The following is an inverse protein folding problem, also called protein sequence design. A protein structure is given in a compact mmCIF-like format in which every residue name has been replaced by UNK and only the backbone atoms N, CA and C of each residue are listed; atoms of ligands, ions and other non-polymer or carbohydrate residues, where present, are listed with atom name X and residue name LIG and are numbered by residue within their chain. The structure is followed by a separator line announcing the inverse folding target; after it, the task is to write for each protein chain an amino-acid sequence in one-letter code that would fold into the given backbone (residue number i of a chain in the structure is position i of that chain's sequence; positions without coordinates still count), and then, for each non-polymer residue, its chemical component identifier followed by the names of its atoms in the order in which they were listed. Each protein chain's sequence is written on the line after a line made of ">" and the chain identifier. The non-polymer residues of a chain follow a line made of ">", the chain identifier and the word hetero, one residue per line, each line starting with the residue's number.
data_IF_978377220999
#
_entry.id   IF_978377220999
#
_cell.length_a   1.000
_cell.length_b   1.000
_cell.length_c   1.000
_cell.angle_alpha   90.00
_cell.angle_beta   90.00
_cell.angle_gamma   90.00
#
_symmetry.space_group_name_H-M   'P 1'
#
loop_
_entity.id
_entity.type
_entity.pdbx_description
1 polymer ?
#
# COMPACT_ATOMS: atom_id res chain seq x y z
N UNK A 1 22.78 -26.93 11.31
CA UNK A 1 21.08 -26.81 10.78
C UNK A 1 21.00 -25.97 10.44
N UNK A 2 19.96 -25.42 9.77
CA UNK A 2 19.47 -24.71 8.53
C UNK A 2 18.42 -24.08 9.64
N UNK A 3 18.58 -22.49 9.43
CA UNK A 3 17.22 -22.18 10.19
C UNK A 3 16.18 -21.95 9.82
N UNK A 4 15.34 -22.13 10.65
CA UNK A 4 13.48 -21.84 9.81
C UNK A 4 12.93 -20.48 10.68
N UNK A 5 12.87 -19.53 9.41
CA UNK A 5 12.26 -18.94 9.65
C UNK A 5 10.86 -18.31 8.65
N UNK A 6 9.95 -17.73 9.85
CA UNK A 6 8.17 -17.57 9.85
C UNK A 6 8.21 -15.88 10.18
N UNK A 7 7.46 -15.33 8.33
CA UNK A 7 7.73 -13.99 8.52
C UNK A 7 6.01 -13.83 8.18
N UNK A 8 5.57 -13.16 8.77
CA UNK A 8 4.03 -12.91 9.22
C UNK A 8 3.70 -11.35 8.11
N UNK A 9 3.23 -11.50 7.16
CA UNK A 9 3.32 -10.11 6.87
C UNK A 9 4.27 -10.21 5.19
N UNK A 10 3.73 -10.06 3.78
CA UNK A 10 4.76 -9.90 2.93
C UNK A 10 4.57 -8.39 2.24
N UNK A 11 4.81 -7.19 3.13
CA UNK A 11 5.06 -6.20 2.90
C UNK A 11 7.06 -5.49 3.10
N UNK A 12 6.65 -4.45 2.48
CA UNK A 12 7.99 -4.65 2.23
C UNK A 12 9.34 -5.11 3.39
N UNK A 13 9.01 -4.72 4.37
CA UNK A 13 10.28 -5.45 5.85
C UNK A 13 9.70 -7.24 5.90
N UNK A 14 9.03 -7.37 5.37
CA UNK A 14 8.26 -9.06 5.31
C UNK A 14 9.46 -9.55 4.52
N UNK A 15 9.13 -9.08 3.04
CA UNK A 15 9.85 -9.02 1.90
C UNK A 15 11.27 -9.14 1.79
N UNK A 16 12.03 -8.05 2.25
CA UNK A 16 13.23 -8.05 2.15
C UNK A 16 13.54 -8.73 3.08
N UNK A 17 13.45 -8.97 3.87
CA UNK A 17 14.30 -9.32 5.61
C UNK A 17 14.10 -10.86 4.69
N UNK A 18 12.57 -11.49 3.90
CA UNK A 18 12.93 -12.97 3.59
C UNK A 18 14.05 -13.33 2.18
N UNK A 19 14.31 -11.85 1.56
CA UNK A 19 15.23 -12.70 0.73
C UNK A 19 16.86 -12.61 1.55
N UNK A 20 17.06 -11.33 2.19
CA UNK A 20 18.21 -11.69 2.83
C UNK A 20 18.63 -12.50 3.44
N UNK A 21 17.52 -13.20 4.62
CA UNK A 21 16.99 -14.71 4.86
C UNK A 21 17.51 -15.99 4.59
N UNK A 22 16.89 -15.93 3.31
CA UNK A 22 17.27 -17.10 2.05
C UNK A 22 18.50 -17.02 1.15
N UNK A 23 19.33 -15.95 1.24
CA UNK A 23 20.52 -15.66 0.40
C UNK A 23 21.62 -15.64 1.94
N UNK A 24 21.59 -15.72 3.22
CA UNK A 24 22.16 -16.49 4.32
C UNK A 24 22.02 -18.24 4.38
N UNK A 25 20.89 -18.68 3.86
CA UNK A 25 21.15 -20.22 3.62
C UNK A 25 19.88 -20.36 4.63
N UNK A 26 19.09 -19.61 5.05
CA UNK A 26 17.53 -20.01 6.33
C UNK A 26 16.66 -20.51 4.97
N UNK A 27 15.69 -21.22 5.90
CA UNK A 27 14.22 -22.29 5.58
C UNK A 27 13.45 -20.77 5.84
N UNK A 28 13.04 -20.24 4.46
CA UNK A 28 12.10 -19.20 5.12
C UNK A 28 10.58 -19.31 4.19
N UNK A 29 9.99 -19.06 4.79
CA UNK A 29 8.20 -19.04 4.77
C UNK A 29 7.85 -17.90 5.06
N UNK A 30 6.95 -16.71 4.15
CA UNK A 30 6.21 -15.94 4.61
C UNK A 30 4.56 -16.27 4.31
N UNK A 31 3.97 -15.67 5.34
CA UNK A 31 2.52 -15.79 5.31
C UNK A 31 1.90 -14.47 5.34
N UNK A 32 1.01 -14.43 4.22
CA UNK A 32 0.21 -12.87 4.28
C UNK A 32 -1.00 -13.22 3.28
N UNK A 33 -2.02 -12.70 3.80
CA UNK A 33 -3.50 -12.61 3.24
C UNK A 33 -3.77 -11.70 2.61
N UNK A 34 -3.13 -10.16 2.10
CA UNK A 34 -3.53 -9.49 1.30
C UNK A 34 -2.83 -9.52 0.03
N UNK A 35 -1.66 -9.89 -0.11
CA UNK A 35 -0.57 -10.09 -1.37
C UNK A 35 0.62 -9.68 -0.76
N UNK A 36 1.73 -10.21 -1.70
CA UNK A 36 3.15 -9.56 -1.71
C UNK A 36 3.04 -8.43 -1.56
N UNK A 37 3.57 -7.47 -1.45
CA UNK A 37 4.42 -6.23 -1.49
C UNK A 37 3.25 -5.69 -0.35
N UNK A 38 2.41 -5.93 0.10
CA UNK A 38 1.24 -5.48 1.35
C UNK A 38 1.18 -3.49 1.00
N UNK A 39 0.96 -2.74 1.62
CA UNK A 39 0.02 -1.35 1.65
C UNK A 39 1.27 -0.55 0.64
N UNK A 40 2.08 -0.59 1.18
CA UNK A 40 3.50 0.22 0.34
C UNK A 40 2.98 -0.13 -1.29
N UNK A 41 3.04 -1.69 -1.89
CA UNK A 41 3.04 -1.75 -3.82
C UNK A 41 1.68 -1.76 -3.87
N UNK A 42 0.70 -2.42 -2.90
CA UNK A 42 -0.46 -3.09 -3.93
C UNK A 42 -1.67 -1.68 -3.20
N UNK A 43 -1.31 -0.57 -2.69
CA UNK A 43 -2.45 0.02 -2.43
C UNK A 43 -1.98 1.36 -2.10
N UNK A 44 -0.58 2.18 -1.53
CA UNK A 44 -0.01 3.24 -1.02
C UNK A 44 0.91 3.78 -1.55
N UNK A 45 1.99 3.64 -1.70
CA UNK A 45 3.69 4.10 -2.09
C UNK A 45 3.58 4.23 -3.59
N UNK A 46 3.06 2.75 -4.27
CA UNK A 46 3.29 2.92 -5.50
C UNK A 46 2.00 3.15 -6.54
N UNK A 47 0.95 2.90 -5.73
CA UNK A 47 -0.72 3.71 -6.41
C UNK A 47 -0.46 4.93 -5.98
N UNK A 48 0.18 5.82 -5.11
CA UNK A 48 -0.10 6.59 -5.05
C UNK A 48 0.55 8.04 -5.54
N UNK A 49 1.84 7.55 -5.87
CA UNK A 49 2.77 7.76 -6.88
C UNK A 49 2.80 8.03 -8.29
N UNK A 50 1.88 6.84 -8.41
CA UNK A 50 1.83 6.56 -10.07
C UNK A 50 0.28 7.66 -10.26
N UNK A 51 -0.66 7.70 -9.20
CA UNK A 51 -1.70 8.52 -9.74
C UNK A 51 -1.19 9.84 -9.69
N UNK A 52 -0.03 10.33 -9.15
CA UNK A 52 0.35 12.19 -8.76
C UNK A 52 1.19 12.20 -10.46
N UNK A 53 2.22 11.26 -10.53
CA UNK A 53 2.53 11.47 -11.91
C UNK A 53 1.20 11.75 -13.08
N UNK A 54 0.40 10.92 -12.79
CA UNK A 54 -0.69 10.84 -13.95
C UNK A 54 -0.99 13.01 -14.00
N UNK A 55 -1.76 12.87 -12.30
CA UNK A 55 -1.64 14.28 -12.32
C UNK A 55 -0.69 15.63 -13.28
N UNK A 56 0.88 15.39 -12.93
CA UNK A 56 2.00 16.15 -13.05
C UNK A 56 1.33 16.34 -14.89
N UNK A 57 1.12 15.88 -15.58
CA UNK A 57 1.21 15.21 -17.48
C UNK A 57 0.02 16.44 -17.28
N UNK A 58 -0.45 16.77 -16.75
CA UNK A 58 -1.35 18.16 -16.98
C UNK A 58 -0.88 19.65 -16.68
N UNK A 59 0.38 19.77 -15.29
CA UNK A 59 0.81 20.76 -15.30
C UNK A 59 1.80 21.09 -16.42
N UNK A 60 2.09 19.68 -16.49
CA UNK A 60 3.26 19.99 -18.03
C UNK A 60 3.11 20.72 -19.00
N UNK A 61 1.87 20.03 -19.28
CA UNK A 61 0.71 20.57 -20.38
C UNK A 61 0.42 22.39 -20.53
N UNK A 62 0.04 22.45 -19.43
CA UNK A 62 -0.35 23.72 -18.90
C UNK A 62 1.21 24.28 -18.92
N UNK A 63 2.15 24.46 -18.43
CA UNK A 63 3.54 24.96 -18.88
C UNK A 63 3.75 25.05 -20.28
N UNK A 64 3.67 23.60 -21.00
CA UNK A 64 4.09 23.79 -22.41
C UNK A 64 3.29 25.08 -22.95
N UNK A 65 2.35 24.85 -23.16
CA UNK A 65 1.03 26.22 -23.61
C UNK A 65 1.97 27.59 -23.15
N UNK A 66 2.34 27.71 -22.03
CA UNK A 66 2.92 29.14 -21.49
C UNK A 66 4.40 29.39 -22.13
N UNK A 67 4.92 27.98 -22.61
CA UNK A 67 6.28 28.11 -23.57
C UNK A 67 5.99 28.65 -24.63
N UNK A 68 4.99 28.82 -25.26
CA UNK A 68 4.32 28.46 -27.27
C UNK A 68 4.34 27.64 -27.90
N UNK A 69 4.22 26.65 -26.67
CA UNK A 69 3.78 25.04 -26.90
C UNK A 69 2.84 24.44 -27.35
N UNK A 70 1.55 24.65 -28.63
CA UNK A 70 0.61 24.21 -28.52
C UNK A 70 0.06 22.82 -27.97
N UNK A 71 -0.43 23.02 -26.97
CA UNK A 71 -1.09 21.39 -26.54
C UNK A 71 -2.58 21.51 -26.35
N UNK A 72 -3.53 20.96 -26.82
CA UNK A 72 -4.87 21.18 -26.58
C UNK A 72 -5.45 20.18 -25.91
N UNK A 73 -5.61 20.72 -24.77
CA UNK A 73 -5.73 19.79 -23.70
C UNK A 73 -7.35 19.97 -22.89
N UNK A 74 -8.04 19.44 -23.40
CA UNK A 74 -9.53 19.45 -22.57
C UNK A 74 -8.95 19.21 -20.63
N UNK A 75 -9.46 20.62 -19.83
CA UNK A 75 -9.25 20.17 -18.44
C UNK A 75 -10.79 19.25 -17.89
N UNK A 76 -11.46 18.80 -18.76
CA UNK A 76 -12.56 18.11 -17.97
C UNK A 76 -12.44 16.49 -18.67
N UNK A 77 -11.36 16.40 -19.37
CA UNK A 77 -10.86 14.79 -20.05
C UNK A 77 -10.62 13.57 -19.04
N UNK A 78 -10.32 13.88 -17.99
CA UNK A 78 -9.64 13.08 -17.07
C UNK A 78 -10.68 11.78 -17.02
N UNK A 79 -10.48 10.63 -17.52
CA UNK A 79 -10.85 9.52 -17.63
C UNK A 79 -10.58 8.53 -16.18
N UNK A 80 -11.17 8.74 -15.00
CA UNK A 80 -10.56 8.08 -13.59
C UNK A 80 -10.37 7.15 -13.94
N UNK A 81 -10.99 5.90 -14.45
CA UNK A 81 -11.17 4.35 -14.01
C UNK A 81 -10.08 4.65 -15.39
N UNK A 82 -9.46 4.99 -16.15
CA UNK A 82 -8.52 4.96 -17.02
C UNK A 82 -6.70 4.31 -16.24
N UNK A 83 -7.33 5.68 -15.32
CA UNK A 83 -5.87 6.01 -14.07
C UNK A 83 -5.67 5.21 -13.09
N UNK A 84 -6.85 4.59 -13.01
CA UNK A 84 -6.85 3.97 -11.52
C UNK A 84 -6.62 2.47 -12.30
N UNK A 85 -7.00 2.16 -13.68
CA UNK A 85 -7.14 0.85 -14.30
C UNK A 85 -5.30 0.55 -14.19
N UNK A 86 -4.79 1.95 -14.74
CA UNK A 86 -3.19 1.69 -14.94
C UNK A 86 -2.52 1.30 -13.35
N UNK A 87 -2.63 2.41 -12.36
CA UNK A 87 -2.42 2.54 -11.07
C UNK A 87 -2.21 0.80 -10.61
N UNK A 88 -3.21 0.41 -10.78
CA UNK A 88 -3.62 -1.27 -9.93
C UNK A 88 -2.79 -2.11 -10.76
N UNK A 89 -2.91 -1.54 -12.37
CA UNK A 89 -2.04 -2.66 -13.23
C UNK A 89 -0.44 -2.98 -12.93
N UNK A 90 0.25 -1.60 -12.71
CA UNK A 90 1.36 -1.47 -12.27
C UNK A 90 1.79 -1.78 -10.97
N UNK A 91 0.73 -1.77 -9.79
CA UNK A 91 1.15 -2.16 -8.67
C UNK A 91 0.94 -3.84 -8.46
N UNK A 92 -0.05 -4.22 -9.15
CA UNK A 92 -0.10 -6.16 -9.81
C UNK A 92 1.88 -6.50 -10.02
N UNK A 93 1.78 -5.77 -11.22
CA UNK A 93 2.97 -5.99 -11.95
C UNK A 93 3.88 -6.26 -10.74
N UNK A 94 4.53 -5.14 -9.98
CA UNK A 94 5.33 -4.91 -9.26
C UNK A 94 5.54 -6.28 -7.97
N UNK A 95 4.12 -6.39 -7.29
CA UNK A 95 3.94 -7.62 -6.85
C UNK A 95 4.31 -8.81 -7.25
N UNK A 96 3.73 -9.03 -8.51
CA UNK A 96 4.00 -10.12 -9.51
C UNK A 96 6.28 -10.68 -9.21
N UNK A 97 6.54 -9.86 -9.75
CA UNK A 97 8.03 -9.38 -9.91
C UNK A 97 9.21 -9.49 -8.67
N UNK A 98 8.05 -8.94 -7.35
CA UNK A 98 8.20 -9.24 -5.89
C UNK A 98 8.36 -10.62 -5.67
N UNK A 99 7.08 -11.39 -5.97
CA UNK A 99 7.07 -12.62 -5.99
C UNK A 99 7.69 -13.79 -6.47
N UNK A 100 8.05 -13.37 -8.09
CA UNK A 100 8.94 -14.05 -8.43
C UNK A 100 10.11 -14.43 -7.90
N UNK A 101 11.05 -13.03 -7.21
CA UNK A 101 12.03 -13.05 -6.54
C UNK A 101 12.08 -13.79 -5.50
N UNK A 102 11.28 -13.78 -4.68
CA UNK A 102 11.35 -14.31 -3.75
C UNK A 102 11.07 -15.86 -3.58
N UNK A 103 10.09 -16.40 -5.05
CA UNK A 103 10.60 -18.32 -5.41
C UNK A 103 11.80 -18.06 -6.08
N UNK A 104 12.67 -17.62 -6.62
CA UNK A 104 13.69 -17.68 -6.82
C UNK A 104 14.79 -17.74 -6.22
N UNK A 105 14.80 -17.11 -5.07
CA UNK A 105 15.64 -17.26 -3.86
C UNK A 105 15.05 -18.61 -2.63
N UNK A 106 13.96 -19.30 -3.51
CA UNK A 106 13.65 -20.48 -2.59
C UNK A 106 12.83 -20.44 -1.46
N UNK A 107 12.71 -19.23 -1.05
CA UNK A 107 10.90 -18.72 -0.35
C UNK A 107 9.76 -19.02 -0.02
N UNK A 108 8.99 -19.87 0.59
CA UNK A 108 7.94 -20.56 0.48
C UNK A 108 7.03 -19.36 0.79
N UNK A 109 5.80 -19.12 -0.20
CA UNK A 109 4.73 -18.32 -0.04
C UNK A 109 3.65 -18.79 0.19
N UNK A 110 3.29 -18.39 1.60
CA UNK A 110 1.37 -19.23 1.99
C UNK A 110 0.25 -18.04 1.57
N UNK A 111 -0.68 -18.24 1.34
CA UNK A 111 -1.73 -17.37 1.29
C UNK A 111 -2.61 -17.24 2.49
N UNK A 112 -2.84 -16.91 3.47
CA UNK A 112 -3.45 -16.99 4.47
C UNK A 112 -3.19 -15.87 5.63
N UNK A 113 -4.10 -16.17 7.04
CA UNK A 113 -3.66 -14.92 7.77
C UNK A 113 -2.74 -16.04 8.92
N UNK A 114 -1.70 -15.58 9.88
CA UNK A 114 -0.85 -15.77 10.79
C UNK A 114 -0.84 -15.45 11.90
N UNK A 115 -1.21 -16.35 13.05
CA UNK A 115 -0.81 -15.47 14.39
C UNK A 115 0.08 -16.54 14.83
N UNK A 116 0.53 -15.77 15.68
CA UNK A 116 2.29 -16.49 17.17
C UNK A 116 0.87 -17.64 17.48
N UNK A 117 1.55 -19.12 17.37
CA UNK A 117 0.38 -20.39 18.20
C UNK A 117 1.10 -20.35 19.93
N UNK A 118 2.39 -20.18 19.38
CA UNK A 118 2.79 -20.39 21.41
C UNK A 118 4.18 -20.00 20.84
N UNK A 119 4.91 -18.93 21.64
CA UNK A 119 6.33 -18.45 21.48
C UNK A 119 6.53 -17.76 23.55
N UNK A 120 7.57 -18.10 23.93
CA UNK A 120 7.84 -17.56 24.83
C UNK A 120 8.87 -17.19 24.70
N UNK A 121 9.51 -16.21 26.01
CA UNK A 121 11.07 -15.90 25.95
C UNK A 121 12.09 -16.73 26.07
N UNK A 122 13.24 -17.95 25.56
CA UNK A 122 14.31 -18.46 26.12
C UNK A 122 13.53 -20.26 25.47
N UNK A 123 12.50 -20.35 24.69
CA UNK A 123 11.94 -21.21 23.53
C UNK A 123 13.14 -21.27 22.59
N UNK A 124 13.30 -22.32 22.40
CA UNK A 124 14.60 -22.67 21.06
C UNK A 124 13.17 -23.17 20.18
N UNK A 125 12.43 -22.90 20.63
CA UNK A 125 11.01 -23.30 19.18
C UNK A 125 9.85 -22.87 19.01
N UNK A 126 9.48 -21.38 18.01
CA UNK A 126 7.96 -21.63 18.09
C UNK A 126 7.14 -21.92 17.27
N UNK A 127 6.08 -21.96 17.21
CA UNK A 127 4.96 -22.12 16.39
C UNK A 127 3.92 -21.00 16.03
N UNK A 128 3.49 -20.61 14.56
CA UNK A 128 2.47 -20.06 13.95
C UNK A 128 1.87 -20.85 13.70
N UNK A 129 -0.08 -20.57 13.99
CA UNK A 129 -0.84 -21.13 13.28
C UNK A 129 -1.54 -20.40 11.85
N UNK A 130 -1.60 -20.81 11.16
CA UNK A 130 -1.87 -20.49 9.67
C UNK A 130 -3.05 -20.86 9.47
N UNK A 131 -4.06 -19.66 8.86
CA UNK A 131 -5.93 -20.12 8.47
C UNK A 131 -6.13 -19.66 7.25
N UNK A 132 -6.02 -20.27 6.52
CA UNK A 132 -5.95 -20.08 4.95
C UNK A 132 -7.31 -20.57 4.54
N UNK A 133 -7.88 -19.60 3.37
CA UNK A 133 -9.13 -19.00 2.85
C UNK A 133 -10.31 -20.19 2.76
N UNK A 134 -9.53 -20.77 2.80
CA UNK A 134 -11.03 -22.06 2.81
C UNK A 134 -11.31 -22.72 4.45
N UNK A 135 -10.64 -21.94 5.21
CA UNK A 135 -10.66 -22.20 6.53
C UNK A 135 -9.65 -23.20 7.30
N UNK A 136 -9.30 -24.00 6.18
CA UNK A 136 -8.15 -25.06 6.90
C UNK A 136 -7.34 -24.34 7.80
N UNK A 137 -6.41 -24.98 8.67
CA UNK A 137 -5.68 -24.41 9.51
C UNK A 137 -4.27 -25.30 9.58
N UNK A 138 -3.19 -24.48 9.74
CA UNK A 138 -1.57 -25.26 9.68
C UNK A 138 -0.77 -24.71 10.67
N UNK A 139 -0.06 -25.47 11.67
CA UNK A 139 0.46 -25.12 12.42
C UNK A 139 1.96 -25.36 12.23
N UNK A 140 3.04 -24.44 12.15
CA UNK A 140 4.52 -24.67 11.54
C UNK A 140 5.29 -24.05 12.74
N UNK A 141 6.37 -25.34 12.81
CA UNK A 141 7.44 -24.56 13.61
C UNK A 141 8.87 -23.75 13.08
N UNK A 142 9.15 -23.23 13.78
CA UNK A 142 10.35 -21.83 13.04
C UNK A 142 10.96 -21.69 14.55
N UNK A 143 12.10 -21.53 14.15
CA UNK A 143 13.33 -21.36 14.93
C UNK A 143 13.24 -19.82 15.36
N UNK A 144 12.79 -18.68 14.07
CA UNK A 144 12.60 -17.72 14.50
C UNK A 144 11.16 -16.97 14.06
N UNK A 145 10.35 -16.11 14.29
CA UNK A 145 9.01 -15.87 14.31
C UNK A 145 9.31 -14.03 13.61
N UNK A 146 9.54 -13.40 12.42
CA UNK A 146 9.02 -12.44 12.61
C UNK A 146 7.45 -11.48 12.24
N UNK A 147 7.45 -10.80 13.06
CA UNK A 147 6.02 -9.86 12.83
C UNK A 147 6.27 -8.43 11.75
N UNK A 148 5.85 -9.09 10.91
CA UNK A 148 5.85 -7.54 9.97
C UNK A 148 4.65 -7.01 9.29
N UNK A 149 3.23 -7.23 10.49
CA UNK A 149 2.30 -7.05 9.92
C UNK A 149 1.48 -6.14 9.43
N UNK A 150 2.69 -4.77 9.52
CA UNK A 150 2.51 -3.38 8.46
C UNK A 150 0.92 -2.90 9.37
N UNK A 151 0.34 -1.91 8.66
CA UNK A 151 -0.93 -1.27 9.63
C UNK A 151 -2.27 -0.96 8.85
N UNK A 152 -3.18 -0.93 9.28
CA UNK A 152 -4.51 -0.49 8.07
C UNK A 152 -5.39 0.80 8.27
N UNK A 153 -5.84 1.70 7.61
CA UNK A 153 -6.32 2.61 7.67
C UNK A 153 -7.34 2.68 9.15
N UNK A 154 -7.00 3.77 9.75
CA UNK A 154 -7.42 4.26 10.94
C UNK A 154 -9.12 4.93 10.72
N UNK A 155 -10.07 3.78 11.20
CA UNK A 155 -11.35 4.06 10.85
C UNK A 155 -12.35 5.15 12.36
N UNK A 156 -12.95 6.19 11.64
CA UNK A 156 -13.70 7.00 12.54
C UNK A 156 -14.93 6.30 13.19
N UNK A 157 -14.89 6.28 14.27
CA UNK A 157 -16.40 5.31 15.32
C UNK A 157 -17.76 5.91 14.20
N UNK A 158 -17.53 7.45 14.26
CA UNK A 158 -18.92 8.03 13.93
C UNK A 158 -18.53 8.33 12.28
N UNK A 159 -17.92 7.91 11.37
CA UNK A 159 -17.91 8.16 9.73
C UNK A 159 -17.09 7.11 9.25
N UNK A 160 -17.78 5.70 9.77
CA UNK A 160 -17.13 4.32 8.98
C UNK A 160 -17.46 4.72 7.48
N UNK A 161 -15.88 3.69 6.67
CA UNK A 161 -16.45 3.85 5.58
C UNK A 161 -17.63 2.85 5.32
N UNK A 162 -18.01 3.13 4.35
CA UNK A 162 -19.11 2.59 3.66
C UNK A 162 -18.57 1.99 2.38
N UNK A 163 -17.87 2.36 1.73
CA UNK A 163 -17.75 1.93 0.16
C UNK A 163 -18.10 2.67 -0.84
N UNK A 164 -19.60 3.88 -0.56
CA UNK A 164 -19.74 4.53 -1.52
C UNK A 164 -19.57 6.09 -1.38
N UNK A 165 -19.62 7.09 -0.74
CA UNK A 165 -19.42 8.20 0.11
C UNK A 165 -18.31 8.56 1.18
N UNK A 166 -18.31 7.11 2.32
CA UNK A 166 -17.38 7.44 3.18
C UNK A 166 -16.09 6.27 2.90
N UNK A 167 -15.03 6.75 2.47
CA UNK A 167 -13.89 5.94 1.73
C UNK A 167 -12.23 5.64 2.58
N UNK A 168 -12.08 5.09 2.76
CA UNK A 168 -10.69 4.67 3.10
C UNK A 168 -9.40 4.97 1.79
N UNK A 169 -8.90 5.44 1.42
CA UNK A 169 -7.97 5.85 0.65
C UNK A 169 -7.17 4.51 -0.20
N UNK A 170 -7.51 3.19 0.30
CA UNK A 170 -7.43 2.09 -0.90
C UNK A 170 -8.86 2.45 -1.85
N UNK A 171 -9.81 2.68 -1.28
CA UNK A 171 -10.63 2.61 -1.84
C UNK A 171 -11.27 3.93 -3.02
N UNK A 172 -10.16 4.75 -2.72
CA UNK A 172 -10.24 6.05 -3.92
C UNK A 172 -9.71 5.45 -5.57
N UNK A 173 -9.29 4.26 -5.56
CA UNK A 173 -8.36 3.27 -6.74
C UNK A 173 -10.06 2.61 -6.93
N UNK A 174 -11.09 2.57 -6.84
CA UNK A 174 -11.96 1.97 -7.23
C UNK A 174 -12.73 3.08 -7.75
N UNK A 175 -12.65 4.40 -7.61
CA UNK A 175 -13.65 5.62 -8.18
C UNK A 175 -13.21 5.51 -9.66
N UNK A 176 -14.47 5.30 -10.52
CA UNK A 176 -14.45 5.46 -11.98
C UNK A 176 -14.53 7.14 -12.47
N UNK A 177 -15.42 7.81 -11.55
CA UNK A 177 -15.80 9.63 -11.95
C UNK A 177 -15.05 10.19 -10.95
N UNK A 178 -14.56 11.31 -11.48
CA UNK A 178 -14.22 12.14 -10.22
C UNK A 178 -15.51 12.80 -9.30
N UNK A 179 -15.20 12.94 -8.35
CA UNK A 179 -16.30 13.52 -7.04
C UNK A 179 -16.18 15.39 -7.68
N UNK A 180 -17.66 15.92 -7.36
CA UNK A 180 -17.71 17.10 -7.15
C UNK A 180 -16.97 17.71 -6.36
N UNK A 181 -16.80 16.76 -5.15
CA UNK A 181 -16.44 17.68 -4.39
C UNK A 181 -15.61 16.58 -3.02
N UNK A 182 -14.19 16.58 -2.93
CA UNK A 182 -13.16 15.51 -1.48
C UNK A 182 -13.56 15.95 -0.66
N UNK A 183 -13.80 15.83 0.12
CA UNK A 183 -13.31 15.94 1.68
C UNK A 183 -12.30 14.93 2.10
N UNK A 184 -11.28 15.42 2.38
CA UNK A 184 -9.93 14.74 3.54
C UNK A 184 -9.86 14.33 4.31
N UNK A 185 -9.99 14.26 5.33
CA UNK A 185 -9.80 13.80 6.88
C UNK A 185 -8.43 13.22 7.31
N UNK A 186 -7.85 14.39 7.86
CA UNK A 186 -6.30 14.13 7.96
C UNK A 186 -5.10 14.81 7.10
N UNK A 187 -4.52 15.22 7.96
CA UNK A 187 -3.70 15.85 7.15
C UNK A 187 -1.97 15.53 7.13
N UNK A 188 -1.91 14.07 7.31
CA UNK A 188 -0.45 13.60 6.82
C UNK A 188 0.04 13.58 5.56
N UNK A 189 0.60 12.62 4.97
CA UNK A 189 1.39 12.48 4.16
C UNK A 189 0.37 11.97 3.26
N UNK A 190 0.10 10.78 3.47
CA UNK A 190 -1.37 10.22 2.48
C UNK A 190 -2.68 11.25 2.19
N UNK A 191 -2.67 11.78 3.32
CA UNK A 191 -4.15 13.14 2.90
C UNK A 191 -3.68 14.12 1.98
N UNK A 192 -2.22 14.62 2.35
CA UNK A 192 -1.74 15.86 1.47
C UNK A 192 -1.57 15.35 0.12
N UNK A 193 -0.89 14.00 -0.54
CA UNK A 193 -0.84 13.27 -1.69
C UNK A 193 -1.96 13.66 -2.30
N UNK A 194 -3.40 12.82 -1.93
CA UNK A 194 -4.92 13.04 -2.72
C UNK A 194 -5.08 14.28 -2.57
N UNK A 195 -5.31 14.94 -1.61
CA UNK A 195 -5.53 16.60 -2.00
C UNK A 195 -4.70 17.20 -3.32
N UNK A 196 -4.09 17.46 -3.04
CA UNK A 196 -3.01 17.65 -4.35
C UNK A 196 -3.12 17.23 -5.59
N UNK A 197 -3.12 15.88 -5.38
CA UNK A 197 -3.85 15.11 -6.73
C UNK A 197 -5.02 15.63 -7.33
N UNK A 198 -5.90 15.54 -6.76
CA UNK A 198 -7.05 15.79 -6.88
C UNK A 198 -7.49 17.60 -7.10
N UNK A 199 -7.05 17.92 -6.92
CA UNK A 199 -7.18 19.12 -6.71
C UNK A 199 -6.22 19.44 -8.43
N UNK A 200 -5.29 18.78 -8.80
CA UNK A 200 -4.56 19.05 -9.80
C UNK A 200 -5.88 18.38 -11.15
N UNK A 201 -6.75 17.57 -10.67
CA UNK A 201 -7.85 17.05 -11.57
C UNK A 201 -8.91 17.97 -11.57
N UNK A 202 -8.93 19.00 -11.13
CA UNK A 202 -10.02 20.16 -10.89
C UNK A 202 -10.90 20.06 -9.73
N UNK A 203 -10.89 18.91 -8.67
CA UNK A 203 -11.73 18.41 -8.12
C UNK A 203 -11.50 19.72 -6.76
N UNK A 204 -12.89 19.63 -6.50
CA UNK A 204 -12.77 20.81 -5.26
C UNK A 204 -12.43 20.08 -3.77
N UNK A 205 -11.48 20.41 -3.45
CA UNK A 205 -11.19 19.91 -2.26
C UNK A 205 -11.39 20.60 -0.81
N UNK A 206 -11.61 19.66 0.11
CA UNK A 206 -11.45 20.43 1.42
C UNK A 206 -10.58 19.50 2.40
N UNK A 207 -9.31 19.78 2.82
CA UNK A 207 -8.65 19.02 4.14
C UNK A 207 -9.47 19.51 5.68
N UNK A 208 -9.44 18.60 6.10
CA UNK A 208 -10.23 18.85 7.48
C UNK A 208 -9.14 18.08 8.70
N UNK A 209 -8.52 18.96 9.32
CA UNK A 209 -7.57 18.11 9.96
C UNK A 209 -7.36 18.57 11.81
N UNK A 210 -7.16 17.73 12.35
CA UNK A 210 -7.46 17.74 14.17
C UNK A 210 -5.53 18.86 14.53
N UNK A 211 -4.75 19.08 13.61
CA UNK A 211 -3.80 19.86 13.66
C UNK A 211 -3.99 21.14 13.08
N UNK A 212 -2.84 21.96 13.59
CA UNK A 212 -2.65 23.15 13.12
C UNK A 212 -2.06 23.69 11.73
N UNK A 213 -1.56 22.74 11.37
CA UNK A 213 -0.57 22.49 10.12
C UNK A 213 -0.68 21.22 9.08
N UNK A 214 -0.83 21.00 7.57
CA UNK A 214 -0.50 20.45 7.52
C UNK A 214 1.67 19.42 7.60
N UNK A 215 1.25 17.95 7.40
CA UNK A 215 2.17 17.20 7.62
C UNK A 215 3.18 17.65 8.78
N UNK A 216 2.35 17.53 9.71
CA UNK A 216 2.27 17.35 11.37
C UNK A 216 3.25 17.02 11.93
N UNK A 217 3.94 16.22 11.38
CA UNK A 217 5.15 15.24 11.84
C UNK A 217 6.32 14.84 10.83
N UNK A 218 6.36 16.09 10.23
CA UNK A 218 7.13 16.53 9.21
C UNK A 218 8.35 17.43 9.65
N UNK A 219 9.10 18.00 8.60
CA UNK A 219 10.16 19.07 8.88
C UNK A 219 9.01 20.48 8.77
N UNK A 220 9.50 21.47 9.59
CA UNK A 220 8.62 22.71 9.32
C UNK A 220 8.66 23.35 8.28
N UNK A 221 10.18 22.88 7.31
CA UNK A 221 10.17 23.96 6.48
C UNK A 221 9.24 23.10 5.27
N UNK A 222 9.19 22.12 5.42
CA UNK A 222 8.59 21.22 4.36
C UNK A 222 6.81 20.82 4.33
N UNK A 223 6.36 21.65 5.84
CA UNK A 223 5.33 21.85 5.94
C UNK A 223 4.17 22.96 5.94
#
# INVERSE_FOLDING_TARGET
>A
MTQRIIIIGGGPAGYEAALVAAQHGADVTIVDSDGIGGNCVLYDCVPSKTFIATTGVRTDMRRAEEMGVQAHFDPTAYRLGQVNGRVKSLARAQSADIRAQLQREGVRLLSGRARVHNSQPGMATHSVEVTFENGQKKVLDADVVLVATGSSPRELPDARPDGERILTWRQLYDLTELPKHLVVVGSGVTGAEFVSAFTEMGVKVTMVSSRDRVLPHEDADAA
#
